data_IF_450347955335
#
_entry.id   IF_450347955335
#
_cell.length_a   1.000
_cell.length_b   1.000
_cell.length_c   1.000
_cell.angle_alpha   90.00
_cell.angle_beta   90.00
_cell.angle_gamma   90.00
#
_symmetry.space_group_name_H-M   'P 1'
#
loop_
_entity.id
_entity.type
_entity.pdbx_description
1 polymer ?
#
# COMPACT_ATOMS: atom_id res chain seq x y z
N UNK A 1 8.32 2.46 0.67
CA UNK A 1 7.99 2.31 2.16
C UNK A 1 7.28 1.20 1.57
N UNK A 2 7.06 0.20 2.57
CA UNK A 2 6.45 -1.12 2.06
C UNK A 2 5.98 -1.71 3.32
N UNK A 3 4.39 -2.06 3.13
CA UNK A 3 3.67 -2.90 3.85
C UNK A 3 3.20 -4.45 3.88
N UNK A 4 3.75 -5.25 4.33
CA UNK A 4 3.54 -6.22 4.15
C UNK A 4 2.74 -7.74 5.37
N UNK A 5 1.92 -7.89 4.60
CA UNK A 5 0.49 -8.66 5.53
C UNK A 5 0.43 -10.06 4.85
N UNK A 6 0.33 -11.04 5.78
CA UNK A 6 0.22 -12.20 5.01
C UNK A 6 -0.87 -12.62 3.85
N UNK A 7 -1.72 -11.46 4.11
CA UNK A 7 -3.12 -11.44 3.40
C UNK A 7 -2.81 -11.20 1.89
N UNK A 8 -1.70 -9.75 2.39
CA UNK A 8 -1.32 -8.98 1.29
C UNK A 8 -0.34 -8.09 1.13
N UNK A 9 0.51 -7.41 -0.12
CA UNK A 9 1.50 -6.87 0.16
C UNK A 9 0.88 -5.37 -0.40
N UNK A 10 1.12 -4.08 0.38
CA UNK A 10 1.32 -2.91 -0.76
C UNK A 10 2.69 -2.63 -0.55
N UNK A 11 3.22 -2.31 -2.11
CA UNK A 11 4.39 -1.35 -1.79
C UNK A 11 4.45 -0.01 -3.12
N UNK A 12 4.85 0.96 -3.40
CA UNK A 12 5.15 2.12 -4.41
C UNK A 12 6.20 1.49 -5.21
N UNK A 13 5.88 2.05 -6.51
CA UNK A 13 6.11 1.50 -7.62
C UNK A 13 6.50 3.21 -8.71
N UNK A 14 7.50 3.28 -8.92
CA UNK A 14 8.23 4.16 -10.07
C UNK A 14 7.19 4.00 -11.35
N UNK A 15 6.36 4.48 -11.83
CA UNK A 15 5.94 4.17 -13.51
C UNK A 15 6.75 4.98 -14.22
N UNK A 16 6.92 6.43 -13.47
CA UNK A 16 7.98 7.31 -14.76
C UNK A 16 8.78 7.83 -13.62
N UNK A 17 9.73 9.18 -14.00
CA UNK A 17 10.51 10.17 -12.97
C UNK A 17 9.33 11.05 -12.32
N UNK A 18 8.35 11.45 -13.06
CA UNK A 18 7.19 12.65 -12.24
C UNK A 18 6.24 11.78 -11.69
N UNK A 19 5.93 10.05 -11.77
CA UNK A 19 4.86 9.45 -11.34
C UNK A 19 5.16 8.39 -10.88
N UNK A 20 4.68 8.13 -9.10
CA UNK A 20 5.07 7.27 -8.17
C UNK A 20 3.38 6.39 -8.56
N UNK A 21 3.30 4.73 -8.45
CA UNK A 21 1.71 4.19 -8.03
C UNK A 21 2.03 3.45 -7.14
N UNK A 22 0.70 3.08 -6.28
CA UNK A 22 0.64 2.24 -5.71
C UNK A 22 0.46 0.94 -5.89
N UNK A 23 1.26 0.08 -5.83
CA UNK A 23 0.73 -1.64 -5.72
C UNK A 23 0.18 -2.47 -5.00
N UNK A 24 -1.20 -2.98 -4.87
CA UNK A 24 -1.75 -4.18 -3.98
C UNK A 24 -1.93 -5.56 -4.35
N UNK A 25 -0.61 -6.32 -4.00
CA UNK A 25 -0.95 -7.50 -4.39
C UNK A 25 -1.45 -8.48 -3.04
N UNK A 26 -2.94 -9.14 -3.90
CA UNK A 26 -3.46 -9.86 -2.72
C UNK A 26 -2.49 -10.98 -2.30
N UNK A 27 -2.45 -11.72 -1.42
CA UNK A 27 -2.04 -13.27 -1.68
C UNK A 27 -3.33 -14.37 -1.82
N UNK A 28 -3.30 -15.19 -0.87
CA UNK A 28 -3.76 -16.67 -1.25
C UNK A 28 -4.86 -16.12 -0.38
N UNK A 29 -5.07 -15.37 0.45
CA UNK A 29 -6.38 -15.09 1.38
C UNK A 29 -7.29 -14.61 0.88
N UNK A 30 -8.36 -14.55 0.73
CA UNK A 30 -9.39 -13.47 0.59
C UNK A 30 -9.39 -12.51 1.62
N UNK A 31 -9.27 -11.04 0.86
CA UNK A 31 -9.52 -10.06 1.48
C UNK A 31 -10.73 -9.54 1.10
N UNK A 32 -11.67 -9.24 2.24
CA UNK A 32 -12.79 -8.13 2.42
C UNK A 32 -12.54 -6.93 1.92
N UNK A 33 -13.58 -6.80 1.33
CA UNK A 33 -13.75 -5.26 0.44
C UNK A 33 -13.16 -3.99 1.89
N UNK A 34 -13.50 -4.10 2.99
CA UNK A 34 -13.09 -3.07 4.17
C UNK A 34 -11.65 -3.54 4.56
N UNK A 35 -11.03 -4.60 4.66
CA UNK A 35 -9.87 -4.81 5.01
C UNK A 35 -8.83 -4.51 4.24
N UNK A 36 -9.45 -4.46 2.73
CA UNK A 36 -8.74 -3.81 1.50
C UNK A 36 -8.63 -2.45 2.02
N UNK A 37 -9.47 -1.83 2.29
CA UNK A 37 -9.91 -0.05 2.17
C UNK A 37 -9.07 0.45 3.63
N UNK A 38 -9.37 -0.37 4.64
CA UNK A 38 -8.15 0.08 5.62
C UNK A 38 -6.89 -0.09 5.59
N UNK A 39 -6.33 -1.45 4.81
CA UNK A 39 -4.60 -0.88 4.58
C UNK A 39 -4.29 -0.52 4.12
N UNK A 40 -5.11 0.26 2.72
CA UNK A 40 -5.21 1.01 1.92
C UNK A 40 -4.65 2.99 2.48
N UNK A 41 -5.55 3.04 2.99
CA UNK A 41 -5.42 4.04 4.27
C UNK A 41 -4.41 4.22 5.54
N UNK A 42 -3.63 3.12 5.96
CA UNK A 42 -2.93 2.66 6.70
C UNK A 42 -1.47 3.24 6.06
N UNK A 43 -1.79 2.62 4.63
CA UNK A 43 -0.21 2.78 3.95
C UNK A 43 -0.24 4.27 3.51
N UNK A 44 -1.25 5.04 3.08
CA UNK A 44 -1.58 6.47 2.47
C UNK A 44 -0.56 7.55 3.82
N UNK A 45 -1.53 6.89 4.82
CA UNK A 45 -1.55 7.97 5.94
C UNK A 45 0.38 8.12 6.45
N UNK A 46 0.89 6.66 6.85
CA UNK A 46 2.41 6.58 6.64
C UNK A 46 3.01 7.19 5.78
N UNK A 47 2.92 7.18 4.30
CA UNK A 47 3.63 7.40 3.49
C UNK A 47 3.16 9.13 3.77
N UNK A 48 2.59 9.73 4.02
CA UNK A 48 2.97 11.40 4.34
C UNK A 48 3.13 11.99 5.03
N UNK A 49 3.56 10.91 6.95
CA UNK A 49 3.99 10.78 7.75
C UNK A 49 5.71 10.92 7.55
N UNK A 50 6.11 10.05 6.69
CA UNK A 50 7.24 9.60 6.20
C UNK A 50 8.03 10.72 5.24
N UNK A 51 6.99 11.64 4.65
CA UNK A 51 7.68 13.18 3.80
C UNK A 51 7.83 14.59 4.18
N UNK A 52 6.86 14.38 6.31
CA UNK A 52 7.11 15.43 6.70
C UNK A 52 7.99 15.38 8.26
N UNK A 53 8.84 14.08 7.84
CA UNK A 53 10.76 14.41 8.77
C UNK A 53 11.67 13.96 7.35
#
# INVERSE_FOLDING_TARGET
MVLISPKFRFYRCKVSQSRDTLVLERGRAVLTFFQGAEAVLVFLERGRMSRRR
#
